data_IF_709150553394
#
_entry.id   IF_709150553394
#
_cell.length_a   1.000
_cell.length_b   1.000
_cell.length_c   1.000
_cell.angle_alpha   90.00
_cell.angle_beta   90.00
_cell.angle_gamma   90.00
#
_symmetry.space_group_name_H-M   'P 1'
#
loop_
_entity.id
_entity.type
_entity.pdbx_description
1 polymer ?
#
# COMPACT_ATOMS: atom_id res chain seq x y z
N UNK A 1 8.96 23.40 -23.53
CA UNK A 1 8.76 23.23 -22.49
C UNK A 1 7.31 22.23 -21.95
N UNK A 2 7.90 21.22 -21.41
CA UNK A 2 7.09 19.88 -20.88
C UNK A 2 6.16 20.51 -19.82
N UNK A 3 4.55 20.90 -20.14
CA UNK A 3 3.94 20.86 -19.10
C UNK A 3 3.76 20.05 -18.09
N UNK A 4 4.35 20.28 -16.66
CA UNK A 4 4.41 19.48 -15.38
C UNK A 4 2.88 19.40 -14.68
N UNK A 5 2.77 17.97 -14.62
CA UNK A 5 1.74 17.41 -14.47
C UNK A 5 2.32 17.23 -12.47
N UNK A 6 1.41 17.95 -11.89
CA UNK A 6 1.68 18.01 -10.29
C UNK A 6 0.14 18.16 -9.57
N UNK A 7 0.37 16.56 -8.86
CA UNK A 7 -0.79 16.30 -7.76
C UNK A 7 -0.35 17.00 -6.90
N UNK A 8 -1.55 17.91 -6.16
CA UNK A 8 -0.68 18.97 -5.03
C UNK A 8 -1.66 18.12 -3.91
N UNK A 9 -0.74 17.78 -2.54
CA UNK A 9 -1.51 17.47 -1.13
C UNK A 9 -1.43 18.34 -0.18
N UNK A 10 -1.80 18.43 0.87
CA UNK A 10 -1.46 19.29 1.56
C UNK A 10 -0.17 19.01 2.61
N UNK A 11 0.02 19.77 3.07
CA UNK A 11 1.46 19.46 4.03
C UNK A 11 1.05 18.95 5.30
N UNK A 12 1.52 17.88 5.85
CA UNK A 12 0.56 17.66 6.91
C UNK A 12 1.66 18.57 8.24
N UNK A 13 0.65 19.68 8.45
CA UNK A 13 1.14 20.38 9.39
C UNK A 13 1.37 20.30 11.23
N UNK A 14 0.56 18.62 11.37
CA UNK A 14 0.26 18.20 12.59
C UNK A 14 1.16 16.91 12.55
N UNK A 15 1.62 16.68 13.68
CA UNK A 15 1.95 14.99 14.19
C UNK A 15 1.47 14.50 15.68
N UNK A 16 1.52 13.43 15.25
CA UNK A 16 1.48 13.05 17.26
C UNK A 16 2.81 11.96 17.24
N UNK A 17 3.49 11.84 17.72
CA UNK A 17 5.01 10.96 18.65
C UNK A 17 5.11 9.84 19.67
N UNK A 18 5.35 8.89 18.94
CA UNK A 18 5.37 7.63 20.09
C UNK A 18 6.29 6.67 19.60
N UNK A 19 7.56 7.51 20.17
CA UNK A 19 8.78 7.04 20.51
C UNK A 19 9.79 7.44 19.18
N UNK A 20 10.30 6.34 18.15
CA UNK A 20 10.42 7.11 17.00
C UNK A 20 9.58 7.04 16.19
N UNK A 21 8.47 6.78 15.72
CA UNK A 21 7.07 6.88 15.18
C UNK A 21 6.89 8.22 14.98
N UNK A 22 6.51 8.90 13.86
CA UNK A 22 5.65 9.85 13.75
C UNK A 22 4.57 9.66 12.81
N UNK A 23 3.03 9.83 13.61
CA UNK A 23 1.98 9.54 12.86
C UNK A 23 1.60 10.84 12.66
N UNK A 24 1.29 11.32 11.24
CA UNK A 24 0.87 12.38 10.89
C UNK A 24 -0.70 12.59 10.77
N UNK A 25 -1.28 14.00 11.08
CA UNK A 25 -2.88 14.39 10.79
C UNK A 25 -3.33 13.84 9.48
N UNK A 26 -4.57 13.54 9.27
CA UNK A 26 -4.98 13.24 7.91
C UNK A 26 -5.05 14.50 6.93
N UNK A 27 -4.30 14.24 5.72
CA UNK A 27 -3.84 15.16 4.60
C UNK A 27 -5.05 15.09 3.45
N UNK A 28 -5.14 16.27 3.10
CA UNK A 28 -6.51 16.73 1.72
C UNK A 28 -5.91 16.66 0.55
N UNK A 29 -5.87 15.79 -0.09
CA UNK A 29 -5.77 16.25 -2.06
C UNK A 29 -6.31 17.41 -2.42
N UNK A 30 -5.72 18.33 -2.76
CA UNK A 30 -5.87 19.48 -2.78
C UNK A 30 -6.39 19.77 -4.51
N UNK A 31 -5.61 19.32 -5.36
CA UNK A 31 -6.04 19.16 -6.31
C UNK A 31 -4.92 17.92 -7.13
N UNK A 32 -5.71 17.27 -7.84
CA UNK A 32 -5.37 16.05 -8.61
C UNK A 32 -4.47 16.39 -9.77
N UNK A 33 -4.90 17.37 -10.38
CA UNK A 33 -4.16 17.88 -11.36
C UNK A 33 -3.52 19.48 -11.88
N UNK A 34 -2.33 19.96 -11.44
CA UNK A 34 -2.02 21.49 -11.92
C UNK A 34 -0.75 21.30 -12.98
N UNK A 35 -1.29 21.73 -13.68
CA UNK A 35 -0.55 22.15 -14.84
C UNK A 35 0.04 23.48 -14.86
N UNK A 36 1.55 23.80 -14.82
CA UNK A 36 2.64 24.48 -14.64
C UNK A 36 2.21 24.96 -13.53
N UNK A 37 2.01 24.55 -12.17
CA UNK A 37 2.23 24.80 -10.79
C UNK A 37 3.22 25.24 -10.12
N UNK A 38 3.81 26.36 -9.96
CA UNK A 38 5.47 26.60 -8.65
C UNK A 38 4.84 26.17 -7.74
N UNK A 39 5.98 25.89 -6.91
CA UNK A 39 5.62 25.81 -5.34
C UNK A 39 4.84 26.43 -4.69
N UNK A 40 4.01 26.17 -3.92
CA UNK A 40 2.70 26.89 -2.81
C UNK A 40 3.03 26.24 -1.21
N UNK A 41 3.18 27.67 -0.82
CA UNK A 41 3.21 27.25 1.02
C UNK A 41 2.00 26.60 1.19
N UNK A 42 2.47 25.73 2.22
CA UNK A 42 1.25 24.39 3.15
C UNK A 42 1.01 23.31 1.66
N UNK A 43 1.49 23.36 0.22
CA UNK A 43 1.08 22.33 -0.77
C UNK A 43 2.42 21.75 -1.32
N UNK A 44 2.29 20.27 -1.24
CA UNK A 44 3.29 19.93 -1.82
C UNK A 44 2.78 18.91 -2.89
N UNK A 45 3.86 18.92 -3.97
CA UNK A 45 3.63 18.25 -5.40
C UNK A 45 5.02 18.45 -6.02
N UNK A 46 4.99 16.78 -6.63
CA UNK A 46 6.40 16.90 -7.80
C UNK A 46 5.96 18.06 -8.76
N UNK A 47 6.94 19.03 -8.94
CA UNK A 47 6.90 19.92 -9.26
C UNK A 47 7.90 19.89 -10.73
N UNK A 48 8.41 18.53 -10.84
CA UNK A 48 9.50 18.15 -11.92
C UNK A 48 9.10 16.69 -12.94
N UNK A 49 8.51 16.49 -14.02
CA UNK A 49 8.20 15.59 -14.63
C UNK A 49 9.44 14.49 -14.56
N UNK A 50 10.30 14.43 -14.40
CA UNK A 50 11.93 13.66 -14.41
C UNK A 50 11.61 13.25 -13.18
N UNK A 51 11.27 14.04 -12.18
CA UNK A 51 11.03 13.85 -10.64
C UNK A 51 10.37 12.58 -10.18
N UNK A 52 9.23 12.76 -11.50
CA UNK A 52 7.74 12.21 -11.42
C UNK A 52 8.41 10.79 -11.64
N UNK A 53 8.87 10.25 -12.79
CA UNK A 53 9.72 9.54 -13.46
C UNK A 53 10.56 8.67 -12.65
N UNK A 54 11.18 9.09 -12.28
CA UNK A 54 12.35 8.57 -11.05
C UNK A 54 11.62 8.11 -9.78
N UNK A 55 10.19 8.71 -8.91
CA UNK A 55 10.09 8.42 -8.45
C UNK A 55 8.86 6.67 -8.92
N UNK A 56 8.41 7.54 -10.06
CA UNK A 56 7.73 5.82 -10.35
C UNK A 56 8.30 4.59 -10.46
N UNK A 57 9.33 4.62 -11.62
CA UNK A 57 10.61 3.70 -11.82
C UNK A 57 10.91 3.20 -10.15
N UNK A 58 11.12 3.89 -9.32
CA UNK A 58 11.72 3.50 -8.07
C UNK A 58 10.40 2.59 -7.55
N UNK A 59 9.24 2.67 -7.55
CA UNK A 59 8.17 1.94 -6.48
C UNK A 59 7.10 1.22 -7.26
N UNK A 60 7.53 -0.34 -6.78
CA UNK A 60 6.44 -1.06 -7.89
C UNK A 60 5.06 -1.22 -7.00
N UNK A 61 4.13 -1.42 -8.03
CA UNK A 61 2.56 -1.26 -8.10
C UNK A 61 1.78 -3.00 -7.82
N UNK A 62 1.78 -3.23 -6.59
CA UNK A 62 1.43 -4.52 -6.13
C UNK A 62 0.30 -5.22 -6.30
N UNK A 63 -0.76 -5.67 -7.10
CA UNK A 63 -1.97 -5.80 -7.09
C UNK A 63 -2.48 -7.03 -6.82
N UNK A 64 -3.07 -7.35 -5.48
CA UNK A 64 -3.23 -8.78 -5.12
C UNK A 64 -4.91 -8.81 -5.73
N UNK A 65 -4.85 -10.04 -6.31
CA UNK A 65 -5.66 -10.79 -6.91
C UNK A 65 -6.88 -11.95 -6.49
N UNK A 66 -8.07 -12.36 -6.66
CA UNK A 66 -8.45 -13.54 -6.12
C UNK A 66 -9.43 -14.18 -7.02
N UNK A 67 -10.16 -14.49 -7.89
CA UNK A 67 -11.11 -14.85 -9.02
C UNK A 67 -11.69 -13.46 -9.48
N UNK A 68 -11.06 -12.32 -9.33
CA UNK A 68 -11.46 -10.94 -9.96
C UNK A 68 -12.01 -10.91 -10.89
N UNK A 69 -12.88 -9.77 -11.49
CA UNK A 69 -13.79 -9.96 -12.76
C UNK A 69 -12.36 -9.43 -13.53
N UNK A 70 -12.33 -10.07 -14.93
CA UNK A 70 -10.75 -9.52 -16.41
C UNK A 70 -10.83 -8.42 -16.15
N UNK A 71 -12.03 -7.72 -16.52
CA UNK A 71 -11.79 -6.04 -17.22
C UNK A 71 -12.30 -5.03 -15.95
N UNK A 72 -12.42 -5.79 -15.01
CA UNK A 72 -11.60 -4.74 -13.33
C UNK A 72 -10.42 -4.70 -13.46
N UNK A 73 -9.80 -5.85 -12.87
CA UNK A 73 -8.71 -6.28 -13.16
C UNK A 73 -7.42 -5.34 -14.20
N UNK A 74 -7.74 -5.72 -15.35
CA UNK A 74 -7.37 -5.04 -16.47
C UNK A 74 -7.14 -3.38 -16.01
N UNK A 75 -8.89 -3.15 -16.30
CA UNK A 75 -8.87 -1.21 -15.79
C UNK A 75 -7.89 -1.06 -14.46
N UNK A 76 -7.28 -1.61 -13.64
CA UNK A 76 -6.69 -1.81 -12.16
C UNK A 76 -5.32 -1.37 -12.90
N UNK A 77 -5.15 -2.55 -13.76
CA UNK A 77 -3.45 -2.22 -14.35
C UNK A 77 -3.16 -1.49 -15.44
N UNK A 78 -4.24 -0.97 -16.53
CA UNK A 78 -3.94 0.19 -16.82
C UNK A 78 -3.97 1.25 -16.08
N UNK A 79 -4.50 1.98 -15.60
CA UNK A 79 -4.70 2.85 -14.65
C UNK A 79 -3.81 3.47 -13.51
N UNK A 80 -2.73 2.28 -13.27
CA UNK A 80 -1.17 2.73 -12.59
C UNK A 80 -0.63 3.33 -13.55
N UNK A 81 0.27 4.47 -13.64
CA UNK A 81 1.13 5.00 -14.28
C UNK A 81 2.59 4.37 -14.65
N UNK A 82 2.46 4.49 -15.74
CA UNK A 82 3.30 3.00 -16.73
C UNK A 82 4.69 3.19 -16.16
N UNK A 83 5.16 3.88 -16.06
CA UNK A 83 6.63 3.99 -15.26
C UNK A 83 7.00 3.13 -14.34
N UNK A 84 5.71 2.37 -13.40
CA UNK A 84 6.42 1.90 -12.16
C UNK A 84 6.19 0.20 -12.93
N UNK A 85 7.19 -0.49 -12.36
CA UNK A 85 6.80 -2.26 -12.44
C UNK A 85 5.74 -2.90 -11.76
N UNK A 86 5.08 -3.39 -12.40
CA UNK A 86 3.88 -4.30 -11.74
C UNK A 86 3.99 -5.59 -10.89
N UNK A 87 3.21 -6.02 -10.25
CA UNK A 87 3.43 -7.46 -9.58
C UNK A 87 2.18 -7.81 -9.45
N UNK A 88 1.61 -8.15 -10.21
CA UNK A 88 -0.04 -9.24 -9.68
C UNK A 88 0.69 -10.58 -9.13
N UNK A 89 -0.48 -10.56 -7.65
CA UNK A 89 0.02 -12.05 -6.89
C UNK A 89 -1.46 -12.33 -6.62
N UNK A 90 -1.45 -13.77 -7.78
CA UNK A 90 -2.87 -14.36 -7.72
C UNK A 90 -3.18 -15.43 -6.75
N UNK A 91 -4.25 -15.53 -6.25
CA UNK A 91 -4.89 -16.42 -5.40
C UNK A 91 -6.36 -17.14 -6.33
N UNK A 92 -5.83 -16.88 -7.62
CA UNK A 92 -7.34 -17.37 -8.29
C UNK A 92 -7.10 -18.72 -9.03
N UNK A 93 -8.69 -19.13 -9.20
CA UNK A 93 -8.83 -20.88 -9.96
C UNK A 93 -7.98 -21.17 -10.47
N UNK A 94 -7.82 -22.36 -10.81
CA UNK A 94 -6.39 -22.75 -11.96
C UNK A 94 -8.34 -24.13 -12.29
N UNK A 95 -8.61 -24.41 -11.85
CA UNK A 95 -9.92 -25.41 -12.48
C UNK A 95 -11.31 -25.58 -12.13
N UNK A 96 -12.29 -25.33 -12.29
CA UNK A 96 -12.07 -26.18 -13.74
C UNK A 96 -12.14 -25.05 -14.41
N UNK A 97 -12.45 -23.63 -14.29
CA UNK A 97 -11.96 -22.34 -15.29
C UNK A 97 -10.32 -21.98 -14.25
N UNK A 98 -9.55 -21.86 -15.99
CA UNK A 98 -7.90 -21.40 -15.14
C UNK A 98 -8.34 -19.77 -15.79
N UNK A 99 -9.02 -19.14 -14.59
CA UNK A 99 -9.03 -18.10 -14.12
C UNK A 99 -7.74 -17.06 -14.35
N UNK A 100 -6.40 -18.02 -13.46
CA UNK A 100 -5.43 -17.44 -13.19
C UNK A 100 -4.61 -17.47 -14.72
N UNK A 101 -4.93 -17.84 -15.57
CA UNK A 101 -4.60 -18.34 -17.01
C UNK A 101 -5.26 -16.71 -17.83
N UNK A 102 -6.52 -16.61 -17.80
CA UNK A 102 -6.94 -14.81 -17.77
C UNK A 102 -6.05 -13.92 -17.85
N UNK A 103 -5.73 -13.69 -16.00
CA UNK A 103 -5.08 -12.77 -15.48
C UNK A 103 -3.68 -12.81 -16.18
N UNK A 104 -2.69 -13.54 -16.54
CA UNK A 104 -1.77 -13.97 -17.19
C UNK A 104 -1.91 -13.15 -18.39
N UNK A 105 -3.11 -13.96 -19.31
CA UNK A 105 -3.46 -13.23 -20.67
C UNK A 105 -3.45 -11.78 -20.58
N UNK A 106 -4.19 -11.05 -19.98
CA UNK A 106 -3.91 -9.41 -19.61
C UNK A 106 -2.75 -9.10 -19.64
N UNK A 107 -2.20 -9.56 -18.29
CA UNK A 107 -0.67 -8.86 -18.40
C UNK A 107 0.43 -9.19 -19.48
N UNK A 108 -0.25 -10.35 -20.01
CA UNK A 108 0.60 -10.24 -21.22
C UNK A 108 0.68 -9.23 -22.85
N UNK A 109 -0.83 -8.99 -22.63
CA UNK A 109 -1.02 -7.96 -23.54
C UNK A 109 -0.90 -6.49 -23.09
N UNK A 110 -0.81 -6.42 -21.91
CA UNK A 110 -0.74 -5.15 -21.16
C UNK A 110 1.19 -5.00 -21.93
N UNK A 111 1.47 -5.93 -21.73
CA UNK A 111 3.07 -5.86 -21.98
C UNK A 111 3.63 -5.50 -23.43
N UNK A 112 2.74 -6.38 -24.31
CA UNK A 112 2.95 -6.25 -25.92
C UNK A 112 2.42 -4.62 -26.18
N UNK A 113 1.29 -4.12 -25.61
CA UNK A 113 0.75 -2.61 -25.93
C UNK A 113 1.42 -1.74 -25.45
N UNK A 114 1.94 -1.69 -23.82
CA UNK A 114 2.97 -0.51 -23.36
C UNK A 114 3.94 -0.82 -22.94
N UNK A 115 4.85 -1.93 -23.20
CA UNK A 115 6.45 -2.45 -23.28
C UNK A 115 7.01 -2.54 -21.40
N UNK A 116 5.93 -2.92 -20.43
CA UNK A 116 5.55 -2.19 -19.32
C UNK A 116 5.80 -3.67 -18.51
N UNK A 117 6.81 -3.95 -17.58
CA UNK A 117 7.71 -4.89 -17.36
C UNK A 117 6.17 -5.32 -16.13
N UNK A 118 5.71 -6.52 -16.32
CA UNK A 118 5.05 -7.07 -15.25
C UNK A 118 5.10 -8.08 -14.82
N UNK A 119 5.26 -8.66 -13.50
CA UNK A 119 5.53 -9.72 -12.90
C UNK A 119 4.22 -10.63 -12.30
N UNK A 120 3.63 -11.80 -12.81
CA UNK A 120 2.81 -12.33 -12.30
C UNK A 120 3.05 -13.55 -11.95
N UNK A 121 2.42 -13.92 -10.81
CA UNK A 121 3.16 -15.00 -9.46
C UNK A 121 1.70 -15.03 -9.14
N UNK A 122 1.54 -17.10 -8.96
CA UNK A 122 0.50 -17.44 -7.97
C UNK A 122 0.99 -17.88 -7.04
N UNK A 123 0.28 -17.62 -5.82
CA UNK A 123 0.08 -17.45 -4.38
C UNK A 123 0.43 -19.21 -3.97
N UNK A 124 -0.26 -20.16 -4.82
CA UNK A 124 0.46 -21.71 -4.57
C UNK A 124 0.81 -22.20 -5.43
N UNK A 125 1.96 -21.46 -5.59
CA UNK A 125 2.94 -21.81 -6.87
C UNK A 125 4.06 -22.94 -5.66
N UNK A 126 4.28 -24.16 -5.80
CA UNK A 126 5.19 -25.18 -5.29
C UNK A 126 6.14 -24.80 -5.67
N UNK A 127 7.07 -24.08 -6.44
CA UNK A 127 8.63 -23.91 -6.43
C UNK A 127 8.76 -22.65 -5.30
N UNK A 128 7.81 -21.58 -5.32
CA UNK A 128 7.65 -21.09 -4.40
C UNK A 128 7.19 -20.91 -3.08
N UNK A 129 6.38 -22.02 -3.01
CA UNK A 129 6.32 -22.97 -1.53
C UNK A 129 7.78 -23.85 -1.21
N UNK A 130 8.50 -24.01 -2.06
CA UNK A 130 9.54 -25.10 -2.03
C UNK A 130 10.87 -24.36 -1.41
N UNK A 131 10.61 -22.99 -1.78
CA UNK A 131 12.09 -21.87 -1.69
C UNK A 131 11.94 -21.56 -0.39
N UNK A 132 10.30 -20.93 0.27
CA UNK A 132 10.44 -20.44 1.40
C UNK A 132 10.23 -21.23 2.66
N UNK A 133 9.96 -22.43 2.27
CA UNK A 133 9.72 -23.42 3.49
C UNK A 133 10.52 -23.53 4.26
N UNK A 134 12.37 -22.94 4.30
CA UNK A 134 12.79 -22.94 5.07
C UNK A 134 13.17 -22.22 5.88
N UNK A 135 12.71 -20.68 5.26
CA UNK A 135 12.94 -19.50 5.88
C UNK A 135 11.95 -18.89 6.02
N UNK A 136 10.55 -19.64 5.78
CA UNK A 136 9.31 -18.64 6.65
C UNK A 136 8.21 -20.24 6.42
N UNK A 137 8.64 -21.04 7.48
CA UNK A 137 8.08 -21.89 7.50
C UNK A 137 6.53 -22.22 8.22
N UNK A 138 6.16 -20.83 8.24
CA UNK A 138 4.90 -20.74 8.94
C UNK A 138 3.94 -20.25 7.62
N UNK A 139 4.36 -19.88 6.82
CA UNK A 139 3.42 -19.33 5.53
C UNK A 139 2.75 -20.85 4.35
N UNK A 140 3.50 -21.49 5.08
CA UNK A 140 3.38 -22.97 4.25
C UNK A 140 2.62 -23.45 5.06
N UNK A 141 0.98 -24.23 4.17
CA UNK A 141 -0.03 -24.97 5.21
C UNK A 141 0.35 -26.65 4.82
N UNK A 142 -1.03 -27.32 5.31
CA UNK A 142 -0.77 -28.56 5.31
C UNK A 142 -0.86 -29.40 4.28
N UNK A 143 -0.94 -28.95 2.83
CA UNK A 143 -0.70 -29.51 1.18
C UNK A 143 0.61 -29.15 1.10
N UNK A 144 1.66 -28.28 2.00
CA UNK A 144 3.04 -28.08 1.58
C UNK A 144 3.06 -27.12 0.67
N UNK A 145 1.70 -26.20 0.42
CA UNK A 145 2.12 -25.37 -0.16
C UNK A 145 1.49 -23.83 0.39
N UNK A 146 1.94 -22.61 -0.23
CA UNK A 146 1.41 -21.34 0.71
C UNK A 146 -0.14 -21.05 1.02
N UNK A 147 -0.61 -20.79 2.73
CA UNK A 147 -1.91 -20.67 2.64
C UNK A 147 -2.12 -19.61 1.75
N UNK A 148 -3.47 -19.60 1.46
CA UNK A 148 -4.31 -18.30 1.05
C UNK A 148 -4.10 -17.41 2.23
N UNK A 149 -4.27 -16.36 1.24
CA UNK A 149 -4.94 -14.97 2.30
C UNK A 149 -4.20 -13.14 1.85
N UNK A 150 -4.40 -12.73 2.03
CA UNK A 150 -4.58 -11.24 1.66
C UNK A 150 -3.07 -10.34 2.21
N UNK A 151 -2.35 -11.17 3.80
CA UNK A 151 -1.04 -10.58 4.15
C UNK A 151 -0.04 -11.67 3.29
N UNK A 152 -0.15 -12.97 3.32
CA UNK A 152 0.85 -13.76 2.46
C UNK A 152 0.65 -12.95 1.23
N UNK A 153 -0.15 -12.82 0.56
CA UNK A 153 0.53 -12.19 -0.87
C UNK A 153 1.16 -10.85 -1.21
N UNK A 154 0.73 -9.99 0.28
CA UNK A 154 1.97 -8.89 0.15
C UNK A 154 3.24 -9.18 0.56
N UNK A 155 3.10 -9.94 1.58
CA UNK A 155 4.53 -10.79 1.83
C UNK A 155 5.30 -11.42 0.37
N UNK A 156 4.59 -12.42 0.36
CA UNK A 156 5.37 -12.56 -1.57
C UNK A 156 5.61 -11.27 -2.55
N UNK A 157 5.03 -10.33 -2.78
CA UNK A 157 5.17 -9.33 -3.28
C UNK A 157 6.08 -8.54 -3.31
N UNK A 158 6.27 -8.27 -1.43
CA UNK A 158 7.31 -7.53 -0.73
C UNK A 158 8.72 -8.08 -0.98
N UNK A 159 8.76 -9.78 -1.25
CA UNK A 159 9.94 -10.58 -1.61
C UNK A 159 10.57 -10.25 -3.07
N UNK A 160 9.43 -10.02 -3.92
CA UNK A 160 9.70 -9.76 -5.53
C UNK A 160 10.19 -8.47 -5.12
N UNK A 161 9.26 -7.46 -4.64
CA UNK A 161 9.95 -6.09 -5.06
C UNK A 161 11.20 -6.18 -3.98
N UNK A 162 11.58 -6.49 -3.39
CA UNK A 162 12.88 -6.86 -2.59
C UNK A 162 13.94 -7.03 -3.76
N UNK A 163 14.11 -8.15 -4.25
CA UNK A 163 14.69 -8.73 -5.51
C UNK A 163 14.45 -8.25 -7.11
N UNK A 164 14.08 -7.01 -7.03
CA UNK A 164 13.87 -6.08 -8.37
C UNK A 164 14.95 -4.94 -8.04
N UNK A 165 15.18 -4.69 -6.91
CA UNK A 165 15.53 -3.66 -6.20
C UNK A 165 14.82 -2.18 -6.27
N UNK A 166 13.20 -2.17 -6.28
CA UNK A 166 12.58 -1.02 -6.01
C UNK A 166 13.11 -0.25 -4.86
N UNK A 167 12.88 0.85 -4.64
CA UNK A 167 12.65 1.81 -3.38
C UNK A 167 11.39 1.99 -2.59
N UNK A 168 10.70 1.54 -3.14
CA UNK A 168 8.89 1.85 -2.92
C UNK A 168 8.68 0.89 -3.13
N UNK A 169 7.19 0.41 -2.33
CA UNK A 169 5.77 -0.50 -2.88
C UNK A 169 4.88 0.26 -2.60
N UNK A 170 3.57 -0.21 -3.49
CA UNK A 170 2.49 0.19 -3.31
C UNK A 170 1.59 -1.04 -3.23
N UNK A 171 0.46 -0.92 -2.61
CA UNK A 171 -0.28 -1.76 -2.84
C UNK A 171 -1.75 -1.35 -3.25
N UNK A 172 -2.77 -1.70 -4.52
CA UNK A 172 -3.56 -1.53 -4.53
C UNK A 172 -4.99 -2.80 -5.05
N UNK A 173 -5.96 -2.76 -4.19
CA UNK A 173 -6.85 -4.16 -4.12
C UNK A 173 -7.32 -3.87 -5.38
N UNK A 174 -7.51 -5.52 -6.29
CA UNK A 174 -8.11 -5.54 -7.86
C UNK A 174 -9.86 -5.18 -7.78
N UNK A 175 -9.80 -5.30 -6.82
CA UNK A 175 -11.60 -4.83 -6.90
C UNK A 175 -12.27 -3.56 -7.16
N UNK A 176 -11.37 -2.49 -7.75
CA UNK A 176 -11.73 -1.33 -7.94
C UNK A 176 -12.33 -1.09 -9.20
N UNK A 177 -13.73 -0.64 -9.67
CA UNK A 177 -14.27 -0.78 -10.18
C UNK A 177 -14.16 0.98 -10.80
N UNK A 178 -13.05 1.90 -10.21
CA UNK A 178 -13.25 3.42 -10.95
C UNK A 178 -11.57 3.49 -11.28
N UNK A 179 -10.87 3.30 -12.70
CA UNK A 179 -9.89 2.69 -12.63
C UNK A 179 -8.95 4.43 -12.28
N UNK A 180 -9.55 5.46 -12.16
CA UNK A 180 -9.37 6.58 -12.12
C UNK A 180 -8.74 7.10 -10.65
N UNK A 181 -9.53 6.21 -9.55
CA UNK A 181 -9.69 6.45 -8.42
C UNK A 181 -7.71 5.62 -8.25
N UNK A 182 -7.32 4.50 -8.63
CA UNK A 182 -6.26 4.01 -9.17
C UNK A 182 -4.87 4.74 -9.24
N UNK A 183 -5.37 5.57 -10.61
CA UNK A 183 -4.62 6.62 -10.52
C UNK A 183 -4.44 7.67 -9.42
N UNK A 184 -5.45 8.10 -8.78
CA UNK A 184 -5.22 8.99 -7.61
C UNK A 184 -4.64 8.16 -6.62
N UNK A 185 -4.56 7.09 -6.32
CA UNK A 185 -3.81 6.67 -5.36
C UNK A 185 -2.17 6.19 -5.48
N UNK A 186 -1.75 6.57 -6.86
CA UNK A 186 -0.65 5.92 -7.28
C UNK A 186 0.35 7.23 -7.28
N UNK A 187 -0.62 8.28 -7.60
CA UNK A 187 0.13 9.81 -7.46
C UNK A 187 -0.34 10.37 -6.18
N UNK A 188 -1.33 9.96 -5.28
CA UNK A 188 -0.83 9.69 -3.68
C UNK A 188 0.77 9.76 -3.12
N UNK A 189 0.67 8.09 -4.06
CA UNK A 189 1.84 7.71 -3.14
C UNK A 189 3.49 7.93 -3.80
N UNK A 190 3.73 8.40 -5.39
CA UNK A 190 4.86 9.03 -5.62
C UNK A 190 4.48 10.70 -4.57
N UNK A 191 3.96 11.12 -4.92
CA UNK A 191 3.58 12.89 -3.91
C UNK A 191 4.16 12.65 -2.56
N UNK A 192 3.65 11.56 -1.81
CA UNK A 192 3.60 11.53 -0.25
C UNK A 192 5.57 11.07 -0.07
N UNK A 193 5.91 9.85 -1.07
CA UNK A 193 6.90 9.14 -0.30
C UNK A 193 7.75 9.74 -0.84
N UNK A 194 7.90 10.85 -2.17
CA UNK A 194 9.04 11.47 -2.47
C UNK A 194 9.38 13.19 -1.29
N UNK A 195 7.53 13.06 -0.64
CA UNK A 195 7.70 14.28 0.38
C UNK A 195 8.36 13.97 1.53
N UNK A 196 8.30 13.14 2.07
CA UNK A 196 8.82 12.30 3.11
C UNK A 196 10.17 12.50 3.37
N UNK A 197 10.74 13.05 4.24
CA UNK A 197 12.23 13.47 4.73
C UNK A 197 12.57 12.21 5.16
N UNK A 198 12.28 10.99 6.29
CA UNK A 198 12.82 9.88 6.42
C UNK A 198 12.87 8.44 5.44
N UNK A 199 14.05 7.90 5.64
CA UNK A 199 14.16 6.34 4.28
C UNK A 199 12.66 5.60 5.26
N UNK A 200 12.60 5.54 6.33
CA UNK A 200 11.25 4.90 6.77
C UNK A 200 9.88 5.60 6.93
N UNK A 201 9.03 5.16 5.96
CA UNK A 201 8.41 5.86 5.41
C UNK A 201 7.09 5.17 5.30
N UNK A 202 5.62 5.61 5.28
CA UNK A 202 4.52 4.58 4.95
C UNK A 202 3.73 6.04 4.49
N UNK A 203 2.99 5.60 3.54
CA UNK A 203 1.65 6.38 3.31
C UNK A 203 0.58 5.25 3.21
N UNK A 204 -0.72 5.93 3.48
CA UNK A 204 -2.33 5.24 3.99
C UNK A 204 -2.94 5.59 3.37
N UNK A 205 -3.79 5.20 1.94
CA UNK A 205 -4.93 5.98 1.61
C UNK A 205 -6.33 6.36 2.64
N UNK A 206 -6.92 7.41 3.11
CA UNK A 206 -8.08 7.49 3.41
C UNK A 206 -9.36 7.40 2.71
N UNK A 207 -10.50 7.18 2.51
CA UNK A 207 -11.86 7.06 1.75
C UNK A 207 -12.38 7.35 2.75
N UNK A 208 -12.93 8.92 3.30
CA UNK A 208 -13.87 9.35 4.10
C UNK A 208 -15.21 8.99 3.93
N UNK A 209 -15.47 8.64 2.70
CA UNK A 209 -17.10 7.85 2.35
C UNK A 209 -16.62 6.62 1.12
N UNK A 210 -16.43 5.60 1.29
CA UNK A 210 -16.97 4.34 0.55
C UNK A 210 -18.26 3.85 0.66
N UNK A 211 -18.99 4.99 -0.28
CA UNK A 211 -20.91 4.77 -0.17
C UNK A 211 -20.39 3.17 -1.66
N UNK A 212 -21.34 2.40 -0.95
CA UNK A 212 -22.36 0.83 -1.12
C UNK A 212 -23.60 1.68 -1.20
N UNK A 213 -23.67 2.15 -2.83
CA UNK A 213 -25.11 2.41 -2.92
C UNK A 213 -26.25 1.05 -3.78
N UNK A 214 -26.91 0.42 -2.71
CA UNK A 214 -27.91 -0.71 -3.40
C UNK A 214 -29.17 0.32 -3.15
N UNK A 215 -30.14 0.19 -3.66
CA UNK A 215 -31.44 0.80 -3.61
C UNK A 215 -32.12 0.34 -2.40
N UNK A 216 -31.89 -0.80 -1.97
CA UNK A 216 -32.39 -1.08 -0.48
C UNK A 216 -31.66 -0.96 1.07
N UNK A 217 -30.41 -0.80 0.71
CA UNK A 217 -29.47 -0.46 2.23
C UNK A 217 -28.32 0.85 1.58
N UNK A 218 -28.91 1.85 2.57
CA UNK A 218 -27.66 2.94 2.86
C UNK A 218 -26.97 2.75 3.82
N UNK A 219 -25.84 2.27 4.27
CA UNK A 219 -25.04 1.98 5.07
C UNK A 219 -24.60 3.26 5.09
N UNK A 220 -25.86 4.10 6.56
CA UNK A 220 -24.83 5.47 6.57
C UNK A 220 -24.12 5.54 7.70
N UNK A 221 -22.53 5.70 8.24
CA UNK A 221 -21.62 6.10 8.56
C UNK A 221 -20.98 5.66 9.90
N UNK A 222 -22.25 4.60 10.36
CA UNK A 222 -21.22 4.05 11.67
C UNK A 222 -21.42 2.45 11.92
N UNK A 223 -20.59 1.85 11.74
CA UNK A 223 -20.48 0.56 11.53
C UNK A 223 -19.17 -0.03 10.60
N UNK A 224 -18.47 0.81 10.30
CA UNK A 224 -17.32 -0.30 9.00
C UNK A 224 -16.02 -0.48 10.30
N UNK A 225 -16.10 -1.85 9.92
CA UNK A 225 -14.70 -2.52 10.96
C UNK A 225 -13.52 -1.20 11.00
N UNK A 226 -12.90 -0.12 10.11
CA UNK A 226 -12.15 0.43 10.32
C UNK A 226 -12.28 1.30 11.63
N UNK A 227 -13.95 1.92 11.45
CA UNK A 227 -14.00 3.08 12.49
C UNK A 227 -13.82 2.42 13.66
N UNK A 228 -13.96 1.04 14.03
CA UNK A 228 -14.08 0.07 15.68
C UNK A 228 -12.41 -0.07 15.43
N UNK A 229 -11.38 -0.54 14.54
CA UNK A 229 -10.60 -0.66 14.76
C UNK A 229 -9.41 0.75 14.71
N UNK A 230 -9.27 1.76 14.37
CA UNK A 230 -9.27 2.93 14.65
C UNK A 230 -10.00 3.58 15.90
N UNK A 231 -10.66 3.10 15.90
CA UNK A 231 -11.14 3.46 17.78
C UNK A 231 -10.41 2.76 19.23
N UNK A 232 -10.41 1.66 19.14
CA UNK A 232 -8.83 0.62 19.43
C UNK A 232 -7.90 0.89 19.53
N UNK A 233 -7.34 1.15 18.06
CA UNK A 233 -5.50 1.74 18.34
C UNK A 233 -5.88 2.83 18.80
N UNK A 234 -6.53 3.98 18.97
CA UNK A 234 -6.17 5.00 19.35
C UNK A 234 -6.54 5.19 20.66
N UNK A 235 -7.68 4.15 21.42
CA UNK A 235 -7.45 4.04 22.98
C UNK A 235 -6.52 3.41 23.31
N UNK A 236 -5.64 2.21 22.83
CA UNK A 236 -4.43 2.08 23.26
C UNK A 236 -3.78 2.84 23.26
N UNK A 237 -3.25 3.52 22.36
CA UNK A 237 -2.22 4.62 22.44
C UNK A 237 -2.45 6.01 23.46
N UNK A 238 -4.10 6.02 23.62
CA UNK A 238 -4.54 7.12 24.70
C UNK A 238 -3.87 6.48 26.04
N UNK A 239 -4.33 4.93 25.91
CA UNK A 239 -3.89 4.31 27.58
C UNK A 239 -2.81 4.74 27.78
N UNK A 240 -1.83 4.51 26.88
CA UNK A 240 -0.35 4.21 27.46
C UNK A 240 0.14 5.50 27.20
N UNK A 241 -0.07 6.71 26.51
CA UNK A 241 0.24 8.20 26.79
C UNK A 241 -0.53 8.84 28.05
N UNK A 242 -1.63 8.39 28.38
CA UNK A 242 -2.37 9.10 29.27
C UNK A 242 -3.03 10.54 28.71
N UNK A 243 -2.70 10.24 27.69
CA UNK A 243 -3.51 11.73 26.78
C UNK A 243 -4.39 10.80 25.71
N UNK A 244 -5.69 11.54 25.76
CA UNK A 244 -6.92 11.13 24.37
C UNK A 244 -6.00 11.41 22.84
N UNK A 245 -6.33 10.64 22.04
CA UNK A 245 -5.74 11.02 20.89
C UNK A 245 -6.75 10.27 20.18
N UNK A 246 -7.76 10.75 18.41
CA UNK A 246 -7.37 10.12 17.76
C UNK A 246 -7.36 9.84 16.20
N UNK A 247 -5.45 10.09 16.36
CA UNK A 247 -4.65 10.31 15.00
C UNK A 247 -5.24 9.35 13.95
N UNK A 248 -5.31 8.04 14.37
CA UNK A 248 -5.37 6.79 13.10
C UNK A 248 -6.57 7.00 13.25
N UNK A 249 -6.68 7.58 11.80
CA UNK A 249 -7.92 6.80 10.59
C UNK A 249 -7.66 5.76 9.94
N UNK A 250 -6.66 5.35 9.75
CA UNK A 250 -6.47 4.54 8.15
C UNK A 250 -5.60 2.95 8.91
N UNK A 251 -6.66 2.22 9.85
CA UNK A 251 -5.84 1.22 10.33
C UNK A 251 -6.26 -0.03 9.33
N UNK A 252 -7.10 0.00 8.71
CA UNK A 252 -7.48 -0.94 7.37
C UNK A 252 -7.34 -0.12 5.85
N UNK A 253 -6.00 0.20 5.86
CA UNK A 253 -5.76 0.56 4.63
C UNK A 253 -5.55 -0.38 3.38
N UNK A 254 -6.58 -0.74 2.80
CA UNK A 254 -5.82 -1.97 1.63
C UNK A 254 -5.45 -0.81 0.23
N UNK A 255 -5.59 0.35 0.71
CA UNK A 255 -4.34 1.35 -0.79
C UNK A 255 -3.38 2.06 0.44
N UNK A 256 -2.17 1.74 0.42
CA UNK A 256 -1.07 1.95 1.35
C UNK A 256 0.05 1.67 0.24
N UNK A 257 1.11 2.44 0.46
CA UNK A 257 2.32 2.20 0.09
C UNK A 257 3.78 2.65 1.31
N UNK A 258 5.05 2.37 1.00
CA UNK A 258 5.96 2.18 2.05
C UNK A 258 7.58 1.86 1.01
N UNK A 259 8.06 2.93 1.95
CA UNK A 259 9.89 2.51 1.89
C UNK A 259 9.97 0.82 1.64
N UNK A 260 10.75 0.24 0.69
CA UNK A 260 11.33 -0.78 1.16
C UNK A 260 11.94 -1.25 2.39
N UNK A 261 13.08 -0.35 2.63
CA UNK A 261 13.49 -0.44 4.09
C UNK A 261 12.54 -0.50 5.48
N UNK A 262 11.54 -0.27 5.28
CA UNK A 262 10.29 -0.24 5.86
C UNK A 262 9.71 -1.88 6.22
N UNK A 263 9.23 -1.83 5.00
CA UNK A 263 8.66 -3.09 4.66
C UNK A 263 9.57 -4.79 4.94
N UNK A 264 10.48 -4.17 4.94
CA UNK A 264 11.78 -5.64 5.11
C UNK A 264 11.54 -5.46 7.18
N UNK A 265 11.32 -4.58 7.38
CA UNK A 265 11.35 -4.50 8.94
C UNK A 265 9.88 -5.03 9.95
N UNK A 266 9.32 -5.17 9.07
CA UNK A 266 7.67 -5.51 9.33
C UNK A 266 7.60 -6.79 9.41
N UNK A 267 7.05 -7.20 10.30
CA UNK A 267 5.77 -8.76 10.57
C UNK A 267 4.76 -8.24 10.07
N UNK A 268 4.21 -9.18 8.90
CA UNK A 268 3.26 -9.49 8.44
C UNK A 268 2.24 -10.43 8.88
N UNK A 269 1.01 -9.99 9.32
CA UNK A 269 -0.08 -10.89 9.95
C UNK A 269 -0.83 -11.61 8.41
N UNK A 270 -1.23 -13.19 8.80
CA UNK A 270 -2.13 -13.73 7.64
C UNK A 270 -3.50 -12.93 7.37
N UNK A 271 -4.05 -13.11 6.65
CA UNK A 271 -5.17 -12.64 6.16
C UNK A 271 -5.25 -11.05 5.77
N UNK A 272 -7.12 -10.84 6.43
CA UNK A 272 -7.26 -9.28 6.30
C UNK A 272 -6.38 -8.42 7.14
N UNK A 273 -5.60 -9.54 8.44
CA UNK A 273 -5.15 -8.54 9.35
C UNK A 273 -4.16 -7.30 9.19
N UNK A 274 -3.35 -7.72 7.89
CA UNK A 274 -2.05 -7.42 7.70
C UNK A 274 -1.51 -5.84 7.58
N UNK A 275 -2.84 -4.64 6.51
CA UNK A 275 -2.73 -3.89 7.20
C UNK A 275 -3.02 -3.10 8.95
N UNK A 276 -3.44 -3.64 9.33
CA UNK A 276 -3.58 -3.57 10.89
C UNK A 276 -2.14 -3.71 11.82
N UNK A 277 -1.80 -4.88 11.42
CA UNK A 277 -0.89 -5.38 12.03
C UNK A 277 0.86 -4.51 10.90
N UNK A 278 0.69 -4.01 10.27
CA UNK A 278 2.08 -3.09 10.21
C UNK A 278 2.29 -2.08 11.01
N UNK A 279 1.06 -1.56 11.43
CA UNK A 279 1.11 -0.10 12.09
C UNK A 279 1.12 -0.81 14.21
N UNK A 280 0.79 -2.08 13.98
CA UNK A 280 1.43 -2.53 15.13
C UNK A 280 2.15 -3.36 15.36
N UNK A 281 3.31 -3.38 14.60
CA UNK A 281 4.64 -4.29 14.24
C UNK A 281 5.39 -2.60 14.02
N UNK A 282 4.72 -1.94 13.66
CA UNK A 282 5.69 -0.40 14.04
C UNK A 282 5.95 0.11 15.09
N UNK A 283 4.91 0.09 15.81
CA UNK A 283 4.43 0.76 17.38
C UNK A 283 5.11 -0.27 18.68
N UNK A 284 5.14 -1.44 18.12
CA UNK A 284 5.64 -2.32 18.93
C UNK A 284 7.56 -2.31 18.65
N UNK A 285 7.61 -2.12 17.77
CA UNK A 285 9.38 -2.18 17.61
C UNK A 285 9.70 -0.68 17.74
N UNK A 286 9.16 0.44 17.81
CA UNK A 286 9.67 1.43 17.67
C UNK A 286 9.04 2.77 18.43
N UNK A 287 8.09 2.28 19.33
CA UNK A 287 7.25 2.88 20.35
C UNK A 287 7.55 1.92 21.75
N UNK A 288 6.88 0.83 21.60
CA UNK A 288 7.18 0.16 22.96
C UNK A 288 8.71 -0.52 23.34
N UNK A 289 9.40 -0.88 22.22
CA UNK A 289 10.57 -1.54 22.21
C UNK A 289 11.89 -0.58 22.05
N UNK A 290 11.31 1.06 21.79
CA UNK A 290 12.31 1.56 21.82
C UNK A 290 13.62 1.74 22.67
N UNK A 291 13.65 1.35 23.95
CA UNK A 291 14.89 1.44 24.64
C UNK A 291 15.69 0.11 24.46
N UNK A 292 15.01 -0.82 23.46
CA UNK A 292 16.00 -2.30 23.32
C UNK A 292 17.05 -1.88 22.31
N UNK A 293 16.94 -0.62 22.02
CA UNK A 293 18.09 -0.94 20.30
C UNK A 293 17.16 -1.38 19.38
N UNK A 294 16.61 -1.61 18.87
CA UNK A 294 15.98 -2.69 18.23
C UNK A 294 15.47 -1.84 16.75
N UNK A 295 14.42 -0.51 17.20
CA UNK A 295 14.48 0.21 16.15
C UNK A 295 15.10 0.39 14.97
N UNK A 296 14.78 -0.18 13.51
CA UNK A 296 16.28 0.43 12.65
C UNK A 296 15.89 1.81 12.62
N UNK A 297 14.86 2.78 12.43
CA UNK A 297 14.77 3.83 12.08
C UNK A 297 15.89 4.88 13.03
N UNK A 298 16.79 4.61 13.96
CA UNK A 298 17.55 5.27 14.97
C UNK A 298 18.56 5.59 14.41
N UNK A 299 18.94 6.88 14.38
CA UNK A 299 18.66 7.61 14.90
C UNK A 299 17.75 8.82 14.53
N UNK A 300 17.14 8.20 13.17
CA UNK A 300 15.75 9.11 12.70
C UNK A 300 14.23 8.48 12.79
N UNK A 301 13.31 8.54 12.36
CA UNK A 301 11.61 8.65 13.04
C UNK A 301 11.32 7.87 11.50
N UNK A 302 10.59 6.71 12.08
CA UNK A 302 9.25 5.81 10.57
C UNK A 302 8.03 7.54 10.85
N UNK A 303 8.07 7.62 8.96
CA UNK A 303 6.88 9.20 8.91
C UNK A 303 5.52 8.36 8.26
N UNK A 304 4.27 7.95 9.19
CA UNK A 304 3.21 7.51 8.84
C UNK A 304 1.91 9.00 8.49
N UNK A 305 2.33 8.80 7.15
CA UNK A 305 0.88 9.65 6.21
C UNK A 305 -0.22 9.27 6.03
N UNK A 306 -1.04 9.84 6.30
CA UNK A 306 -2.58 9.39 6.15
C UNK A 306 -3.42 10.28 5.20
#
# INVERSE_FOLDING_TARGET
MCMVLSMYVGYPSRFEAYGAVKIYELSKVQVLLGVGGSSKPGLYGIANFDEFIRTAESTAIVVPTRDEDPMVLEGVLRAVPIYSPLIVVSASTQKPLNVYGMEMDIAKTLYRVTGRPTIVIHQRDPVLADILKDSIPNIIDEDGLIHYGKGEALLIATLVADGIGVENIGFIDADNYIPGAVTEYTLIYYTVLRMAESDYKMVRVSWGYKAYGSVEFYLRKTGKASQIVNSVLNKVLSFRRRIETEIIKTSNSGEHAMSMKLAKELTYAGGYAVETQELVSILEMCYIDVDTGRCPSLPHSIEIYQ
#
